data_IF_776406286980
#
_entry.id   IF_776406286980
#
_cell.length_a   1.000
_cell.length_b   1.000
_cell.length_c   1.000
_cell.angle_alpha   90.00
_cell.angle_beta   90.00
_cell.angle_gamma   90.00
#
_symmetry.space_group_name_H-M   'P 1'
#
loop_
_entity.id
_entity.type
_entity.pdbx_description
1 polymer ?
#
# COMPACT_ATOMS: atom_id res chain seq x y z
N UNK A 1 -40.29 29.45 -13.08
CA UNK A 1 -39.32 29.36 -14.01
C UNK A 1 -38.62 29.92 -13.54
N UNK A 2 -38.59 31.46 -12.97
CA UNK A 2 -37.19 32.08 -12.38
C UNK A 2 -36.21 31.64 -11.56
N UNK A 3 -36.73 31.13 -10.42
CA UNK A 3 -35.64 30.29 -9.42
C UNK A 3 -34.88 29.83 -10.07
N UNK A 4 -35.17 28.73 -11.27
CA UNK A 4 -34.33 27.87 -11.99
C UNK A 4 -33.34 28.33 -12.89
N UNK A 5 -33.94 29.66 -13.13
CA UNK A 5 -33.29 30.45 -14.08
C UNK A 5 -31.89 31.50 -13.42
N UNK A 6 -32.37 31.98 -12.12
CA UNK A 6 -31.49 33.10 -11.36
C UNK A 6 -30.74 31.80 -10.69
N UNK A 7 -30.57 30.51 -10.32
CA UNK A 7 -29.47 29.64 -10.06
C UNK A 7 -28.98 29.19 -10.85
N UNK A 8 -29.42 28.72 -12.31
CA UNK A 8 -28.52 28.92 -13.11
C UNK A 8 -28.00 29.74 -13.75
N UNK A 9 -28.19 31.10 -13.74
CA UNK A 9 -27.08 31.94 -13.62
C UNK A 9 -26.25 32.11 -12.80
N UNK A 10 -26.35 31.89 -11.54
CA UNK A 10 -25.30 32.18 -10.77
C UNK A 10 -24.59 30.60 -10.81
N UNK A 11 -24.94 29.70 -11.11
CA UNK A 11 -24.07 28.66 -11.44
C UNK A 11 -22.70 29.08 -12.68
N UNK A 12 -23.26 29.43 -13.60
CA UNK A 12 -22.85 29.73 -14.87
C UNK A 12 -21.72 30.79 -14.24
N UNK A 13 -22.49 31.78 -13.60
CA UNK A 13 -21.27 32.95 -13.18
C UNK A 13 -20.17 32.69 -12.48
N UNK A 14 -20.34 31.56 -11.19
CA UNK A 14 -19.59 30.83 -10.60
C UNK A 14 -18.51 30.49 -11.20
N UNK A 15 -18.85 29.41 -11.96
CA UNK A 15 -18.45 28.69 -12.82
C UNK A 15 -17.03 29.51 -13.82
N UNK A 16 -17.41 30.78 -13.92
CA UNK A 16 -17.09 31.93 -14.74
C UNK A 16 -15.31 32.21 -13.99
N UNK A 17 -16.31 32.22 -12.78
CA UNK A 17 -15.34 32.81 -11.74
C UNK A 17 -14.36 32.33 -11.34
N UNK A 18 -14.44 30.82 -11.13
CA UNK A 18 -13.76 29.71 -11.25
C UNK A 18 -12.42 29.71 -12.10
N UNK A 19 -12.87 29.80 -13.42
CA UNK A 19 -12.34 29.42 -14.80
C UNK A 19 -11.54 31.11 -14.88
N UNK A 20 -11.33 31.96 -14.21
CA UNK A 20 -11.00 33.42 -14.29
C UNK A 20 -9.85 33.18 -13.19
N UNK A 21 -9.81 32.83 -12.11
CA UNK A 21 -9.26 32.68 -10.69
C UNK A 21 -8.18 31.68 -10.74
N UNK A 22 -7.01 31.97 -11.42
CA UNK A 22 -6.06 31.00 -11.32
C UNK A 22 -5.53 29.95 -10.26
N UNK A 23 -5.69 30.42 -9.15
CA UNK A 23 -5.42 29.97 -7.70
C UNK A 23 -6.58 29.20 -7.32
N UNK A 24 -7.82 29.38 -8.05
CA UNK A 24 -9.23 28.54 -7.76
C UNK A 24 -9.35 27.62 -8.71
N UNK A 25 -8.46 27.92 -10.07
CA UNK A 25 -8.77 26.78 -11.14
C UNK A 25 -7.28 25.85 -10.94
N UNK A 26 -6.37 25.96 -10.11
CA UNK A 26 -5.50 25.15 -9.96
C UNK A 26 -5.70 23.91 -9.12
N UNK A 27 -6.40 24.44 -7.80
CA UNK A 27 -6.79 23.22 -6.52
C UNK A 27 -8.09 22.49 -7.30
N UNK A 28 -9.22 23.35 -8.05
CA UNK A 28 -10.25 22.51 -8.38
C UNK A 28 -10.04 21.69 -9.71
N UNK A 29 -8.96 21.86 -10.43
CA UNK A 29 -9.21 21.49 -11.90
C UNK A 29 -7.84 20.71 -11.91
N UNK A 30 -6.84 21.39 -11.18
CA UNK A 30 -5.55 20.67 -12.37
C UNK A 30 -4.59 20.16 -11.11
N UNK A 31 -5.34 19.95 -9.70
CA UNK A 31 -4.75 19.18 -8.47
C UNK A 31 -5.26 17.97 -8.45
N UNK A 32 -6.84 18.10 -8.71
CA UNK A 32 -7.37 16.53 -9.14
C UNK A 32 -7.05 15.89 -9.87
N UNK A 33 -6.66 16.36 -11.00
CA UNK A 33 -6.28 15.37 -11.97
C UNK A 33 -4.95 15.18 -12.58
N UNK A 34 -3.34 15.68 -11.56
CA UNK A 34 -2.34 15.79 -11.82
C UNK A 34 -1.86 14.66 -11.08
N UNK A 35 -2.67 15.02 -9.92
CA UNK A 35 -2.27 13.54 -8.01
C UNK A 35 -2.84 12.45 -8.68
N UNK A 36 -4.02 11.80 -9.33
CA UNK A 36 -4.27 10.54 -9.84
C UNK A 36 -2.95 10.01 -10.89
N UNK A 37 -2.64 10.82 -11.62
CA UNK A 37 -1.24 10.74 -12.77
C UNK A 37 -0.09 10.28 -11.56
N UNK A 38 0.23 11.26 -10.80
CA UNK A 38 1.33 11.39 -9.94
C UNK A 38 1.30 10.24 -9.36
N UNK A 39 0.49 9.71 -8.93
CA UNK A 39 0.36 9.22 -7.44
C UNK A 39 0.05 7.56 -8.64
N UNK A 40 -0.12 7.42 -9.55
CA UNK A 40 -0.51 5.95 -10.17
C UNK A 40 1.63 6.14 -11.17
N UNK A 41 1.59 6.80 -11.13
CA UNK A 41 3.22 6.69 -11.80
C UNK A 41 3.87 6.13 -10.21
N UNK A 42 3.72 7.15 -9.12
CA UNK A 42 4.53 6.65 -8.29
C UNK A 42 4.57 5.03 -7.86
N UNK A 43 3.68 4.59 -7.81
CA UNK A 43 3.24 2.96 -7.22
C UNK A 43 2.92 2.12 -8.36
N UNK A 44 3.67 2.94 -9.67
CA UNK A 44 3.41 1.34 -10.86
C UNK A 44 4.42 0.65 -10.61
N UNK A 45 5.30 0.78 -9.53
CA UNK A 45 5.82 -0.53 -9.01
C UNK A 45 5.57 -1.08 -8.17
N UNK A 46 4.14 -1.35 -7.72
CA UNK A 46 3.06 -1.83 -6.91
C UNK A 46 3.98 -3.51 -6.09
N UNK A 47 5.11 -3.64 -6.81
CA UNK A 47 5.64 -5.25 -5.97
C UNK A 47 6.96 -4.88 -5.74
N UNK A 48 7.72 -4.98 -4.45
CA UNK A 48 8.81 -4.73 -3.86
C UNK A 48 9.40 -5.99 -4.42
N UNK A 49 10.57 -6.06 -5.36
CA UNK A 49 11.36 -7.11 -5.73
C UNK A 49 12.93 -6.88 -5.14
N UNK A 50 13.30 -7.85 -4.85
CA UNK A 50 14.67 -8.09 -4.41
C UNK A 50 14.88 -7.00 -3.02
N UNK A 51 14.47 -7.36 -2.01
CA UNK A 51 14.44 -6.83 -0.77
C UNK A 51 15.75 -7.43 -0.59
N UNK A 52 16.67 -6.44 0.19
CA UNK A 52 17.93 -7.03 0.88
C UNK A 52 17.43 -7.46 2.24
N UNK A 53 17.88 -8.95 2.39
CA UNK A 53 17.77 -9.43 3.75
C UNK A 53 19.29 -10.01 4.24
N UNK A 54 20.00 -9.57 5.44
CA UNK A 54 21.02 -10.21 5.90
C UNK A 54 20.52 -11.44 6.48
N UNK A 55 21.63 -12.38 6.65
CA UNK A 55 21.56 -13.75 7.29
C UNK A 55 22.86 -14.36 8.24
N UNK A 56 21.78 -14.31 9.47
CA UNK A 56 22.47 -14.93 10.24
C UNK A 56 23.01 -16.09 11.01
N UNK A 57 23.68 -16.89 10.09
CA UNK A 57 23.30 -18.24 10.27
C UNK A 57 24.54 -19.17 11.64
N UNK A 58 24.07 -19.80 12.15
CA UNK A 58 24.66 -19.76 13.36
C UNK A 58 24.95 -21.64 13.64
N UNK A 59 23.94 -22.34 12.62
CA UNK A 59 24.01 -23.53 12.62
C UNK A 59 24.86 -24.28 11.91
N UNK A 60 24.81 -23.32 10.65
CA UNK A 60 25.69 -23.92 9.11
C UNK A 60 25.42 -25.20 8.56
N UNK A 61 24.24 -25.71 9.22
CA UNK A 61 23.75 -27.03 8.80
C UNK A 61 23.13 -26.81 7.55
N UNK A 62 22.75 -27.82 6.47
CA UNK A 62 21.97 -28.30 5.37
C UNK A 62 20.84 -27.39 5.05
N UNK A 63 19.86 -27.81 5.83
CA UNK A 63 18.70 -27.03 6.13
C UNK A 63 18.56 -25.36 6.07
N UNK A 64 19.78 -25.15 6.90
CA UNK A 64 19.79 -23.91 6.93
C UNK A 64 20.30 -22.92 5.56
N UNK A 65 21.77 -23.52 4.65
CA UNK A 65 21.63 -23.23 3.58
C UNK A 65 20.63 -23.55 3.02
N UNK A 66 20.01 -24.64 2.81
CA UNK A 66 18.86 -24.58 2.11
C UNK A 66 17.75 -23.65 1.82
N UNK A 67 17.40 -23.50 3.38
CA UNK A 67 15.98 -22.13 3.63
C UNK A 67 17.25 -20.85 2.84
N UNK A 68 17.67 -20.34 3.27
CA UNK A 68 19.32 -19.63 2.37
C UNK A 68 19.31 -19.30 1.00
N UNK A 69 18.66 -20.46 0.48
CA UNK A 69 18.96 -20.23 -1.06
C UNK A 69 17.85 -20.16 -1.30
N UNK A 70 16.63 -20.85 -0.72
CA UNK A 70 15.15 -20.45 -1.03
C UNK A 70 14.74 -18.93 -1.00
N UNK A 71 15.40 -18.47 0.04
CA UNK A 71 15.16 -17.06 -0.24
C UNK A 71 15.35 -15.80 -0.86
N UNK A 72 16.66 -16.35 -1.25
CA UNK A 72 17.89 -15.96 -2.33
C UNK A 72 17.31 -15.95 -4.17
N UNK A 73 16.31 -17.30 -3.86
CA UNK A 73 15.77 -17.71 -5.04
C UNK A 73 14.43 -16.68 -5.59
N UNK A 74 13.76 -16.47 -4.30
CA UNK A 74 12.66 -15.91 -4.23
C UNK A 74 12.71 -14.22 -5.03
N UNK A 75 11.62 -13.99 -6.14
CA UNK A 75 11.59 -12.79 -6.70
C UNK A 75 11.36 -11.56 -6.03
N UNK A 76 10.77 -11.37 -4.76
CA UNK A 76 10.22 -10.46 -2.96
C UNK A 76 11.82 -10.44 -2.74
N UNK A 77 12.53 -11.14 -2.51
CA UNK A 77 14.17 -11.08 -1.53
C UNK A 77 15.21 -11.47 -2.18
N UNK A 78 16.25 -11.00 -1.94
CA UNK A 78 17.80 -11.22 -2.57
C UNK A 78 18.50 -11.05 -0.87
N UNK A 79 19.20 -12.31 -0.69
CA UNK A 79 20.14 -12.21 0.83
C UNK A 79 21.13 -11.23 0.10
N UNK A 80 21.30 -10.40 0.72
CA UNK A 80 22.46 -9.43 0.21
C UNK A 80 23.84 -9.51 1.30
N UNK A 81 23.38 -9.76 2.31
CA UNK A 81 24.24 -10.20 3.51
C UNK A 81 24.64 -11.63 4.67
N UNK A 82 25.80 -11.93 4.94
CA UNK A 82 25.84 -12.47 5.68
C UNK A 82 26.55 -12.10 6.85
N UNK A 83 26.01 -12.14 8.01
CA UNK A 83 27.00 -11.65 9.06
C UNK A 83 26.72 -12.64 10.13
N UNK A 84 27.88 -12.71 11.17
CA UNK A 84 28.51 -13.29 12.06
C UNK A 84 27.52 -13.52 12.99
N UNK A 85 27.28 -12.16 13.69
CA UNK A 85 26.12 -12.12 14.54
C UNK A 85 24.57 -11.21 14.63
N UNK A 86 23.56 -11.12 15.26
CA UNK A 86 22.83 -10.30 15.31
C UNK A 86 23.11 -9.01 15.11
N UNK A 87 23.70 -8.45 16.32
CA UNK A 87 24.57 -7.24 16.64
C UNK A 87 25.11 -6.49 15.75
N UNK A 88 26.03 -7.15 14.52
CA UNK A 88 26.38 -7.07 13.06
C UNK A 88 24.96 -6.67 12.29
N UNK A 89 24.40 -7.89 11.99
CA UNK A 89 23.23 -7.56 11.36
C UNK A 89 22.49 -6.43 11.45
N UNK A 90 22.24 -5.76 13.09
CA UNK A 90 21.65 -5.18 13.59
C UNK A 90 22.11 -3.38 13.43
N UNK A 91 23.32 -3.33 13.43
CA UNK A 91 24.20 -2.42 12.71
C UNK A 91 24.14 -2.13 11.15
N UNK A 92 24.26 -3.19 10.08
CA UNK A 92 23.73 -2.88 9.17
C UNK A 92 22.26 -2.44 8.45
N UNK A 93 21.42 -3.00 9.28
CA UNK A 93 19.49 -2.84 9.23
C UNK A 93 19.91 -0.76 9.36
N UNK A 94 20.60 -0.90 10.22
CA UNK A 94 20.91 0.78 11.35
C UNK A 94 21.05 2.06 9.85
N UNK A 95 22.22 1.21 9.17
CA UNK A 95 22.83 1.79 7.82
C UNK A 95 22.08 2.04 6.27
N UNK A 96 20.70 0.38 6.69
CA UNK A 96 19.64 0.79 5.44
C UNK A 96 20.53 -0.12 4.46
N UNK A 97 21.57 -1.37 4.65
CA UNK A 97 22.41 -2.09 3.92
C UNK A 97 21.27 -3.68 3.81
N UNK A 98 20.48 -3.16 4.79
CA UNK A 98 19.49 -4.72 4.40
C UNK A 98 18.16 -3.99 5.42
N UNK A 99 17.03 -4.79 4.89
CA UNK A 99 15.75 -4.29 5.87
C UNK A 99 15.40 -5.44 6.85
N UNK A 100 15.73 -6.46 6.88
CA UNK A 100 15.40 -7.60 7.69
C UNK A 100 16.77 -8.70 8.18
N UNK A 101 16.63 -9.48 9.16
CA UNK A 101 17.66 -10.48 9.41
C UNK A 101 16.89 -11.74 9.51
N UNK A 102 17.41 -12.70 8.56
CA UNK A 102 16.99 -14.18 9.25
C UNK A 102 17.77 -14.96 10.44
N UNK A 103 17.62 -15.18 11.55
CA UNK A 103 18.63 -16.15 12.01
C UNK A 103 18.45 -17.42 12.82
N UNK A 104 19.53 -17.93 12.43
CA UNK A 104 19.19 -19.62 12.93
C UNK A 104 20.16 -20.01 13.89
N UNK A 105 19.68 -20.07 14.73
CA UNK A 105 20.21 -20.59 16.35
C UNK A 105 21.02 -22.00 15.74
N UNK A 106 22.32 -21.99 16.87
CA UNK A 106 23.37 -23.03 16.75
C UNK A 106 22.67 -24.45 16.33
N UNK A 107 21.31 -24.78 17.68
CA UNK A 107 20.31 -25.94 18.15
C UNK A 107 19.93 -26.28 16.83
N UNK A 108 19.35 -25.70 15.75
CA UNK A 108 18.85 -25.47 14.87
C UNK A 108 18.60 -26.97 13.93
N UNK A 109 19.55 -27.54 13.60
CA UNK A 109 19.86 -28.59 13.32
C UNK A 109 19.66 -29.60 13.90
N UNK A 110 19.98 -29.71 15.33
CA UNK A 110 20.04 -30.93 16.36
C UNK A 110 19.08 -30.96 16.91
N UNK A 111 18.04 -29.96 16.77
CA UNK A 111 16.38 -29.90 17.55
C UNK A 111 15.18 -30.93 16.45
N UNK A 112 16.08 -30.38 15.12
CA UNK A 112 15.10 -30.71 13.91
C UNK A 112 15.24 -32.30 13.91
N UNK A 113 16.58 -32.38 13.58
CA UNK A 113 17.08 -34.35 13.36
C UNK A 113 16.37 -34.59 15.11
N UNK A 114 16.24 -34.38 16.43
CA UNK A 114 15.38 -34.96 17.31
C UNK A 114 13.89 -34.66 17.21
N UNK A 115 13.26 -34.17 16.16
CA UNK A 115 11.69 -34.35 16.05
C UNK A 115 11.27 -33.29 16.91
N UNK A 116 12.13 -32.01 17.31
CA UNK A 116 11.35 -31.32 18.33
C UNK A 116 11.27 -29.95 17.69
N UNK A 117 10.59 -29.06 18.07
CA UNK A 117 9.71 -27.87 17.70
C UNK A 117 11.96 -26.85 17.59
N UNK A 118 11.92 -26.14 16.42
CA UNK A 118 12.75 -25.35 16.65
C UNK A 118 12.36 -24.03 16.11
N UNK A 119 12.74 -22.76 16.42
CA UNK A 119 12.34 -21.71 15.67
C UNK A 119 13.40 -21.20 14.77
N UNK A 120 13.13 -20.55 13.94
CA UNK A 120 13.85 -19.23 12.78
C UNK A 120 13.59 -17.74 13.23
N UNK A 121 14.71 -17.32 13.90
CA UNK A 121 14.21 -16.22 14.23
C UNK A 121 14.12 -14.98 12.75
N UNK A 122 13.06 -14.11 12.43
CA UNK A 122 12.99 -13.20 11.51
C UNK A 122 12.51 -11.48 12.04
N UNK A 123 13.91 -11.54 11.89
CA UNK A 123 13.49 -9.50 12.49
C UNK A 123 13.61 -8.73 11.52
N UNK A 124 12.70 -7.33 11.02
CA UNK A 124 12.33 -6.68 10.14
C UNK A 124 12.33 -5.57 10.66
N UNK A 125 12.61 -4.38 9.92
CA UNK A 125 12.21 -2.91 10.24
C UNK A 125 10.93 -2.55 9.45
N UNK A 126 9.92 -2.22 10.76
CA UNK A 126 8.57 -2.21 10.37
C UNK A 126 8.19 -0.92 10.14
N UNK A 127 9.15 0.08 9.59
CA UNK A 127 9.02 1.35 9.16
C UNK A 127 8.94 1.49 7.34
N UNK A 128 9.15 0.35 6.94
CA UNK A 128 8.92 0.07 5.43
C UNK A 128 8.44 -1.21 5.87
N UNK A 129 6.69 -0.73 5.56
CA UNK A 129 5.69 -1.92 5.46
C UNK A 129 6.05 -2.61 4.52
N UNK A 130 6.34 -2.47 3.13
CA UNK A 130 6.33 -3.30 1.96
C UNK A 130 7.68 -4.22 1.78
N UNK A 131 8.96 -3.62 2.46
CA UNK A 131 10.07 -4.60 2.79
C UNK A 131 9.53 -5.51 3.65
N UNK A 132 8.86 -5.41 4.83
CA UNK A 132 8.54 -6.00 5.77
C UNK A 132 7.79 -7.03 5.29
N UNK A 133 6.56 -6.98 4.84
CA UNK A 133 5.51 -8.12 3.81
C UNK A 133 6.28 -8.92 3.06
N UNK A 134 7.55 -8.30 2.29
CA UNK A 134 8.06 -8.98 1.23
C UNK A 134 8.81 -10.51 2.08
N UNK A 135 9.49 -10.00 3.32
CA UNK A 135 9.94 -10.25 3.46
C UNK A 135 9.63 -11.41 4.51
N UNK A 136 8.59 -11.36 5.09
CA UNK A 136 7.93 -12.02 5.98
C UNK A 136 7.14 -12.78 5.25
N UNK A 137 6.33 -12.38 4.02
CA UNK A 137 5.55 -13.80 3.04
C UNK A 137 6.32 -14.94 2.82
N UNK A 138 7.47 -14.35 1.95
CA UNK A 138 8.34 -15.48 1.74
C UNK A 138 9.27 -15.97 3.01
N UNK A 139 9.46 -15.90 3.82
CA UNK A 139 10.02 -16.74 5.02
C UNK A 139 8.79 -18.06 5.65
N UNK A 140 7.46 -17.21 5.42
CA UNK A 140 6.33 -18.33 5.69
C UNK A 140 5.87 -19.54 4.59
N UNK A 141 6.09 -18.73 3.55
CA UNK A 141 5.93 -19.72 2.07
C UNK A 141 7.40 -21.04 2.31
N UNK A 142 8.62 -20.53 2.67
CA UNK A 142 9.69 -21.40 2.80
C UNK A 142 9.65 -22.65 4.25
N UNK A 143 8.82 -21.80 4.94
CA UNK A 143 8.46 -22.45 6.18
C UNK A 143 7.76 -23.75 5.76
N UNK A 144 6.55 -23.62 5.55
CA UNK A 144 5.78 -24.36 4.90
C UNK A 144 5.86 -24.80 3.52
N UNK A 145 7.13 -24.89 2.80
CA UNK A 145 7.38 -26.18 2.05
C UNK A 145 8.39 -27.02 2.43
N UNK A 146 9.27 -26.51 3.73
CA UNK A 146 10.48 -26.96 4.36
C UNK A 146 9.86 -28.35 4.85
N UNK A 147 8.32 -27.52 5.96
CA UNK A 147 7.43 -28.46 6.68
C UNK A 147 6.74 -29.39 5.91
N UNK A 148 6.50 -29.56 4.70
CA UNK A 148 5.67 -30.16 4.21
C UNK A 148 6.64 -31.37 3.31
N UNK A 149 8.23 -31.27 3.57
CA UNK A 149 8.87 -31.61 2.64
C UNK A 149 9.44 -32.43 4.31
N UNK A 150 9.69 -32.33 5.47
CA UNK A 150 10.24 -33.01 6.62
C UNK A 150 8.55 -33.86 6.56
N UNK A 151 8.04 -33.36 6.47
CA UNK A 151 6.34 -33.97 7.18
C UNK A 151 6.61 -35.28 6.33
N UNK A 152 6.83 -35.59 4.49
CA UNK A 152 7.14 -36.25 4.01
C UNK A 152 7.68 -37.49 4.08
N UNK A 153 8.88 -36.64 4.28
CA UNK A 153 9.86 -38.37 4.82
C UNK A 153 9.31 -38.73 6.01
N UNK A 154 9.03 -37.88 7.11
CA UNK A 154 8.09 -38.96 8.24
C UNK A 154 7.28 -39.60 8.00
N UNK A 155 6.35 -39.64 7.38
CA UNK A 155 4.90 -40.17 7.03
C UNK A 155 5.71 -41.50 6.74
N UNK A 156 6.96 -41.67 5.56
CA UNK A 156 6.61 -42.87 5.08
C UNK A 156 5.87 -43.72 4.07
N UNK A 157 5.19 -42.36 3.52
CA UNK A 157 4.40 -42.71 2.08
C UNK A 157 5.40 -43.13 0.99
N UNK A 158 4.09 -43.96 -0.09
CA UNK A 158 4.61 -44.20 -0.89
C UNK A 158 4.18 -44.06 -2.52
N UNK A 159 3.04 -43.09 -2.34
CA UNK A 159 2.57 -42.15 -3.24
C UNK A 159 2.13 -41.13 -2.96
N UNK A 160 2.26 -40.11 -4.31
CA UNK A 160 2.22 -38.45 -3.76
C UNK A 160 1.27 -37.84 -3.98
N UNK A 161 0.39 -38.96 -4.16
CA UNK A 161 -1.31 -38.23 -3.65
C UNK A 161 -1.53 -38.46 -1.85
N UNK A 162 -0.84 -39.69 -1.41
CA UNK A 162 -0.61 -39.71 -0.16
C UNK A 162 -0.03 -38.79 0.92
N UNK A 163 1.37 -38.24 0.02
CA UNK A 163 2.18 -36.74 0.61
C UNK A 163 1.35 -35.75 0.50
N UNK A 164 0.65 -36.05 -1.00
CA UNK A 164 -0.75 -34.25 -0.86
C UNK A 164 -1.14 -34.29 0.36
N UNK A 165 -2.01 -35.87 0.53
CA UNK A 165 -3.45 -35.42 2.07
C UNK A 165 -2.36 -35.78 3.14
N UNK A 166 -1.24 -35.67 3.34
CA UNK A 166 -0.27 -35.63 4.69
C UNK A 166 0.06 -33.84 4.91
N UNK A 167 0.48 -33.63 3.67
CA UNK A 167 0.94 -32.13 3.74
C UNK A 167 -0.25 -30.97 3.62
N UNK A 168 -1.10 -31.64 3.02
CA UNK A 168 -2.25 -30.36 3.03
C UNK A 168 -3.86 -31.16 2.73
N UNK A 169 -4.02 -31.56 4.12
CA UNK A 169 -5.27 -32.23 4.48
C UNK A 169 -6.78 -31.17 3.83
N UNK A 170 -6.19 -30.09 3.98
CA UNK A 170 -7.21 -28.61 3.83
C UNK A 170 -6.30 -27.93 2.85
N UNK A 171 -6.84 -28.17 1.41
CA UNK A 171 -6.29 -27.17 0.45
C UNK A 171 -7.33 -25.91 0.14
N UNK A 172 -7.00 -24.79 0.29
CA UNK A 172 -7.49 -23.73 -0.14
C UNK A 172 -7.36 -23.06 -1.49
N UNK A 173 -8.34 -23.16 -2.76
CA UNK A 173 -8.27 -22.68 -3.44
C UNK A 173 -8.29 -21.34 -3.41
N UNK A 174 -7.40 -20.39 -3.55
CA UNK A 174 -7.47 -18.71 -3.60
C UNK A 174 -7.85 -18.56 -4.92
N UNK A 175 -9.30 -17.56 -5.24
CA UNK A 175 -9.19 -17.04 -6.06
C UNK A 175 -9.46 -15.79 -5.98
N UNK A 176 -8.59 -15.03 -6.36
CA UNK A 176 -8.89 -13.18 -6.33
C UNK A 176 -9.61 -12.99 -7.36
N UNK A 177 -10.71 -11.88 -6.90
CA UNK A 177 -11.66 -11.55 -7.45
C UNK A 177 -11.24 -10.41 -7.79
N UNK A 178 -10.70 -9.35 -6.87
CA UNK A 178 -10.68 -8.21 -7.18
C UNK A 178 -8.86 -7.97 -6.78
N UNK A 179 -8.13 -7.13 -7.54
CA UNK A 179 -6.77 -6.78 -7.47
C UNK A 179 -5.71 -7.96 -7.35
N UNK A 180 -5.81 -8.76 -8.25
CA UNK A 180 -5.22 -10.06 -8.56
C UNK A 180 -3.88 -10.17 -8.56
N UNK A 181 -3.33 -9.07 -8.44
CA UNK A 181 -1.59 -8.79 -8.18
C UNK A 181 -1.53 -8.64 -6.91
N UNK A 182 -2.11 -8.29 -6.07
CA UNK A 182 -2.50 -8.13 -4.76
C UNK A 182 -1.36 -6.22 -4.19
N UNK A 183 -1.78 -5.82 -5.90
CA UNK A 183 -0.82 -4.35 -5.50
C UNK A 183 -1.72 -3.40 -4.49
N UNK A 184 -0.24 -2.70 -3.71
CA UNK A 184 -0.38 -2.02 -2.60
C UNK A 184 -0.81 -0.65 -2.97
N UNK A 185 -0.72 -0.14 -4.57
CA UNK A 185 -1.18 0.66 -4.94
C UNK A 185 -3.01 0.95 -5.64
N UNK A 186 -3.41 -0.25 -6.19
CA UNK A 186 -4.75 -0.78 -6.14
C UNK A 186 -5.56 -0.53 -4.97
N UNK A 187 -5.39 -1.11 -3.70
CA UNK A 187 -5.68 -0.89 -2.45
C UNK A 187 -5.57 0.80 -2.15
N UNK A 188 -4.58 1.62 -1.88
CA UNK A 188 -4.25 3.08 -1.47
C UNK A 188 -4.92 4.02 -2.43
N UNK A 189 -4.63 3.75 -3.45
CA UNK A 189 -4.92 5.17 -4.17
C UNK A 189 -6.44 5.54 -4.67
N UNK A 190 -7.71 4.49 -4.41
CA UNK A 190 -8.79 4.82 -3.86
C UNK A 190 -9.09 5.84 -2.97
N UNK A 191 -8.51 5.39 -1.72
CA UNK A 191 -9.20 5.76 -0.79
C UNK A 191 -7.85 7.43 -0.38
N UNK A 192 -6.57 7.07 -0.95
CA UNK A 192 -6.00 8.40 -1.31
C UNK A 192 -6.58 9.92 -2.08
N UNK A 193 -7.19 9.20 -3.43
CA UNK A 193 -7.89 10.02 -4.91
C UNK A 193 -9.05 10.62 -3.61
N UNK A 194 -9.82 9.94 -3.09
CA UNK A 194 -10.87 10.38 -2.29
C UNK A 194 -10.78 11.60 -1.28
N UNK A 195 -9.59 11.39 -0.15
CA UNK A 195 -9.25 12.79 0.68
C UNK A 195 -8.26 13.94 -0.34
N UNK A 196 -7.82 13.74 -1.25
CA UNK A 196 -7.28 14.72 -1.94
C UNK A 196 -8.40 15.37 -3.13
N UNK A 197 -9.35 14.78 -3.37
CA UNK A 197 -10.81 15.37 -3.88
C UNK A 197 -11.12 16.28 -2.59
N UNK A 198 -11.21 15.86 -1.44
CA UNK A 198 -12.03 16.62 -0.50
C UNK A 198 -11.33 17.46 -0.24
N UNK A 199 -10.27 17.14 0.25
CA UNK A 199 -9.17 18.62 0.15
C UNK A 199 -8.85 19.53 -0.25
N UNK A 200 -8.86 19.28 -2.34
CA UNK A 200 -9.07 20.59 -3.26
C UNK A 200 -10.57 20.74 -2.89
N UNK A 201 -11.85 20.47 -2.91
CA UNK A 201 -12.97 21.06 -2.94
C UNK A 201 -13.01 21.75 -1.53
N UNK A 202 -12.29 21.65 -0.21
CA UNK A 202 -12.72 22.49 0.78
C UNK A 202 -11.93 23.75 0.20
N UNK A 203 -10.44 23.66 -0.30
CA UNK A 203 -9.64 24.19 -0.31
C UNK A 203 -9.99 25.54 -1.39
N UNK A 204 -10.94 24.90 -2.37
CA UNK A 204 -11.06 25.72 -3.77
C UNK A 204 -12.45 26.41 -3.26
N UNK A 205 -13.02 26.17 -2.51
CA UNK A 205 -14.42 26.44 -2.52
C UNK A 205 -14.36 27.75 -1.25
N UNK A 206 -13.02 27.36 -0.41
CA UNK A 206 -12.87 28.56 0.54
C UNK A 206 -11.68 30.21 -0.07
N UNK A 207 -10.87 29.52 -1.03
CA UNK A 207 -10.16 30.22 -1.91
C UNK A 207 -11.27 31.04 -2.87
N UNK A 208 -12.45 30.43 -3.12
CA UNK A 208 -13.53 31.25 -4.73
C UNK A 208 -14.41 32.19 -3.63
N UNK A 209 -14.66 31.68 -2.33
CA UNK A 209 -15.08 32.48 -1.39
C UNK A 209 -14.31 33.83 -0.77
N UNK A 210 -12.96 33.85 -0.09
CA UNK A 210 -12.01 34.50 -0.22
C UNK A 210 -11.90 36.11 -1.09
N UNK A 211 -11.57 35.13 -2.03
CA UNK A 211 -11.38 36.09 -3.49
C UNK A 211 -12.67 36.83 -3.53
N UNK A 212 -13.83 36.01 -3.56
CA UNK A 212 -15.30 37.12 -3.53
C UNK A 212 -15.04 37.65 -3.00
N UNK A 213 -14.97 37.77 -1.87
CA UNK A 213 -14.79 38.54 -0.27
C UNK A 213 -13.62 40.15 -0.66
N UNK A 214 -12.49 39.72 -0.82
CA UNK A 214 -11.73 40.83 -1.76
C UNK A 214 -12.32 41.60 -2.52
N UNK A 215 -12.68 41.11 -3.15
CA UNK A 215 -12.84 41.75 -4.84
C UNK A 215 -14.27 42.02 -4.39
N UNK A 216 -15.07 42.16 -3.37
CA UNK A 216 -16.26 42.79 -3.23
C UNK A 216 -17.35 42.52 -4.05
N UNK A 217 -17.26 41.27 -4.35
CA UNK A 217 -17.90 40.89 -5.79
C UNK A 217 -19.29 40.73 -5.41
N UNK A 218 -19.82 40.36 -4.24
CA UNK A 218 -21.17 39.70 -3.54
C UNK A 218 -21.87 40.58 -4.28
N UNK A 219 -22.20 41.67 -5.30
CA UNK A 219 -23.30 42.42 -6.00
C UNK A 219 -23.70 41.92 -6.95
N UNK A 220 -22.99 40.90 -7.55
CA UNK A 220 -23.42 39.90 -8.86
C UNK A 220 -23.86 38.43 -8.86
N UNK A 221 -23.79 38.35 -7.27
CA UNK A 221 -24.63 36.63 -6.60
C UNK A 221 -25.96 37.07 -6.25
N UNK A 222 -26.52 38.86 -6.30
CA UNK A 222 -27.15 38.99 -5.33
C UNK A 222 -28.66 38.61 -6.98
N UNK A 223 -29.90 37.69 -6.97
CA UNK A 223 -30.66 37.78 -8.07
C UNK A 223 -31.29 38.95 -8.35
N UNK A 224 -31.85 39.39 -9.13
CA UNK A 224 -32.57 40.93 -9.61
C UNK A 224 -33.86 41.22 -9.26
N UNK A 225 -34.60 39.63 -8.62
CA UNK A 225 -35.58 39.69 -7.85
C UNK A 225 -35.30 39.17 -6.42
N UNK A 226 -35.22 40.53 -5.60
CA UNK A 226 -35.10 40.26 -4.42
C UNK A 226 -36.27 39.63 -2.97
N UNK A 227 -37.41 39.13 -4.13
CA UNK A 227 -38.70 38.92 -3.55
C UNK A 227 -38.43 36.97 -2.99
N UNK A 228 -38.21 36.60 -1.67
CA UNK A 228 -38.26 35.50 -1.41
C UNK A 228 -37.47 34.44 -1.57
N UNK A 229 -36.20 34.09 -0.70
CA UNK A 229 -35.81 32.74 -0.53
C UNK A 229 -34.35 33.17 -1.52
N UNK A 230 -33.95 34.25 -1.46
CA UNK A 230 -32.44 34.55 -2.10
C UNK A 230 -31.27 33.91 -1.74
N UNK A 231 -31.26 33.57 -0.50
CA UNK A 231 -30.04 32.83 0.22
C UNK A 231 -29.68 31.46 -0.38
N UNK A 232 -31.24 30.73 -0.43
CA UNK A 232 -31.07 29.41 -0.74
C UNK A 232 -30.88 28.96 -2.28
N UNK A 233 -31.75 30.11 -3.14
CA UNK A 233 -30.71 29.89 -4.53
C UNK A 233 -29.28 30.17 -4.70
N UNK A 234 -28.62 31.01 -3.90
CA UNK A 234 -26.97 31.45 -4.11
C UNK A 234 -26.60 30.03 -3.63
N UNK A 235 -26.98 29.61 -2.77
CA UNK A 235 -26.40 28.49 -1.85
C UNK A 235 -26.47 27.14 -2.79
N UNK A 236 -27.52 27.40 -3.55
CA UNK A 236 -27.84 25.88 -4.48
C UNK A 236 -27.09 26.37 -5.77
N UNK A 237 -27.27 27.41 -6.24
CA UNK A 237 -26.08 27.75 -7.52
C UNK A 237 -24.56 27.96 -7.43
N UNK A 238 -24.30 28.38 -6.27
CA UNK A 238 -23.01 27.99 -5.66
C UNK A 238 -22.46 26.35 -5.58
N UNK A 239 -23.12 25.98 -5.20
CA UNK A 239 -22.86 23.94 -4.64
C UNK A 239 -23.18 23.33 -6.40
N UNK A 240 -23.88 24.22 -7.32
CA UNK A 240 -24.13 23.18 -8.59
C UNK A 240 -23.21 23.85 -9.45
N UNK A 241 -22.17 24.84 -9.38
CA UNK A 241 -21.40 25.30 -9.81
C UNK A 241 -19.60 24.36 -9.54
#
# INVERSE_FOLDING_TARGET
>A
FNILRDTCYICLQELKNVFRDQGVLIFLVVVPLAYPLLYSWIYNNEVTREVPVAIVDLSHSHTSREFTRMIDASPDTRVALRCNSLDEARQRIGRGDAFGVVYFPEDFQTKLNRMEQTHVGVYCDMSIMLAYKAIFQTCVAIQGELNSRIQVKLSGNYTDRENEITTRPLDFQEVPIFNNTAGYGNFIIPGVLMLIIQQTLLLGVGMAAGTAREKNNYGFLVPLHRRYRGVMRIVWGKAMA
#
